data_IF_796933239991
#
_entry.id   IF_796933239991
#
_cell.length_a   1.000
_cell.length_b   1.000
_cell.length_c   1.000
_cell.angle_alpha   90.00
_cell.angle_beta   90.00
_cell.angle_gamma   90.00
#
_symmetry.space_group_name_H-M   'P 1'
#
loop_
_entity.id
_entity.type
_entity.pdbx_description
1 polymer ?
#
# COMPACT_ATOMS: atom_id res chain seq x y z
N UNK A 1 -14.93 -8.24 15.03
CA UNK A 1 -13.95 -7.79 15.91
C UNK A 1 -14.29 -7.85 17.42
N UNK A 2 -15.10 -7.05 18.09
CA UNK A 2 -15.58 -6.76 19.11
C UNK A 2 -15.54 -8.33 19.97
N UNK A 3 -15.98 -9.43 19.57
CA UNK A 3 -16.10 -10.78 20.30
C UNK A 3 -14.39 -11.03 20.44
N UNK A 4 -13.50 -11.20 19.05
CA UNK A 4 -12.28 -11.35 18.75
C UNK A 4 -11.73 -10.48 19.97
N UNK A 5 -11.74 -8.72 19.95
CA UNK A 5 -10.61 -8.63 21.50
C UNK A 5 -11.18 -8.57 22.71
N UNK A 6 -12.65 -8.88 23.01
CA UNK A 6 -12.87 -9.43 24.43
C UNK A 6 -12.14 -10.89 24.50
N UNK A 7 -11.98 -11.54 23.61
CA UNK A 7 -11.41 -13.00 23.68
C UNK A 7 -9.59 -12.98 23.97
N UNK A 8 -9.60 -12.06 23.19
CA UNK A 8 -8.05 -11.36 23.55
C UNK A 8 -7.49 -11.02 24.81
N UNK A 9 -8.81 -10.10 25.79
CA UNK A 9 -8.03 -9.27 27.07
C UNK A 9 -8.12 -10.45 28.07
N UNK A 10 -8.91 -11.71 27.56
CA UNK A 10 -8.55 -12.59 28.74
C UNK A 10 -7.30 -13.21 29.31
N UNK A 11 -6.53 -13.29 27.84
CA UNK A 11 -5.28 -13.98 27.78
C UNK A 11 -4.13 -12.61 28.01
N UNK A 12 -4.60 -10.81 28.00
CA UNK A 12 -3.29 -10.70 27.91
C UNK A 12 -3.63 -8.72 28.32
N UNK A 13 -2.91 -8.02 28.92
CA UNK A 13 -2.80 -6.75 29.50
C UNK A 13 -3.02 -5.84 28.65
N UNK A 14 -3.31 -6.16 27.73
CA UNK A 14 -3.42 -4.88 26.41
C UNK A 14 -4.06 -3.45 27.13
N UNK A 15 -3.29 -1.96 27.29
CA UNK A 15 -3.79 -0.76 27.37
C UNK A 15 -4.33 0.00 26.44
N UNK A 16 -4.20 -0.47 24.59
CA UNK A 16 -4.63 0.22 24.11
C UNK A 16 -5.15 -0.99 22.50
N UNK A 17 -5.60 -0.23 21.58
CA UNK A 17 -6.15 -1.14 20.36
C UNK A 17 -5.60 -0.24 19.46
N UNK A 18 -4.82 -1.08 18.61
CA UNK A 18 -5.07 -0.31 17.12
C UNK A 18 -5.59 -0.92 15.87
N UNK A 19 -6.51 -0.19 14.85
CA UNK A 19 -6.73 -1.11 13.96
C UNK A 19 -6.30 -0.45 12.48
N UNK A 20 -5.72 -1.04 11.59
CA UNK A 20 -6.04 -0.90 10.20
C UNK A 20 -6.70 -1.00 9.65
N UNK A 21 -7.52 0.10 8.95
CA UNK A 21 -8.77 -0.16 8.19
C UNK A 21 -8.48 0.71 6.64
N UNK A 22 -9.18 0.03 5.99
CA UNK A 22 -9.50 0.42 4.45
C UNK A 22 -10.08 1.88 4.26
N UNK A 23 -9.50 2.84 3.33
CA UNK A 23 -9.66 3.81 3.18
C UNK A 23 -10.62 4.20 1.97
N UNK A 24 -11.23 5.30 2.30
CA UNK A 24 -11.26 6.45 3.10
C UNK A 24 -11.75 6.71 4.34
N UNK A 25 -10.73 7.41 5.07
CA UNK A 25 -11.03 7.30 6.40
C UNK A 25 -10.75 8.09 7.43
N UNK A 26 -11.33 9.03 8.46
CA UNK A 26 -11.10 9.89 9.30
C UNK A 26 -9.92 9.51 10.42
N UNK A 27 -8.45 9.24 9.74
CA UNK A 27 -7.85 8.44 11.42
C UNK A 27 -7.70 9.73 12.78
N UNK A 28 -7.74 10.62 12.48
CA UNK A 28 -7.97 11.87 13.69
C UNK A 28 -9.34 11.43 14.61
N UNK A 29 -10.29 11.23 13.92
CA UNK A 29 -11.75 10.87 14.35
C UNK A 29 -12.03 9.17 14.63
N UNK A 30 -11.30 8.48 13.99
CA UNK A 30 -11.16 7.03 14.03
C UNK A 30 -12.66 6.45 13.38
N UNK A 31 -12.93 7.56 11.93
CA UNK A 31 -14.43 7.03 11.72
C UNK A 31 -14.18 7.01 10.35
N UNK A 32 -14.58 5.54 9.73
CA UNK A 32 -14.46 5.26 8.28
C UNK A 32 -15.61 5.85 7.71
N UNK A 33 -15.18 6.03 6.14
CA UNK A 33 -15.90 6.99 5.08
C UNK A 33 -16.90 6.44 4.25
N UNK A 34 -16.81 4.78 3.96
CA UNK A 34 -17.00 4.30 3.17
C UNK A 34 -16.52 4.12 1.32
N UNK A 35 -15.55 3.13 2.40
CA UNK A 35 -14.22 2.50 1.65
C UNK A 35 -15.35 1.34 0.57
N UNK A 36 -14.82 1.27 -0.50
CA UNK A 36 -15.96 0.61 -1.65
C UNK A 36 -15.65 -0.58 -1.66
N UNK A 37 -14.70 -1.37 -0.89
CA UNK A 37 -14.67 -2.93 -0.46
C UNK A 37 -15.63 -3.20 0.76
N UNK A 38 -15.93 -2.32 1.39
CA UNK A 38 -16.90 -2.57 2.60
C UNK A 38 -18.04 -1.66 2.82
N UNK A 39 -18.95 -2.75 1.97
CA UNK A 39 -20.23 -1.53 1.49
C UNK A 39 -20.89 -1.93 3.05
N UNK A 40 -21.87 -0.69 2.90
CA UNK A 40 -22.38 -0.80 4.13
C UNK A 40 -21.58 -0.01 5.40
N UNK A 41 -20.84 0.57 4.82
CA UNK A 41 -19.45 1.13 6.59
C UNK A 41 -19.21 2.72 5.77
N UNK A 42 -20.51 3.04 5.91
CA UNK A 42 -20.72 4.38 5.54
C UNK A 42 -20.86 5.42 6.72
N UNK A 43 -19.64 6.32 7.07
CA UNK A 43 -19.33 7.18 8.38
C UNK A 43 -19.61 6.21 9.95
N UNK A 44 -19.38 5.13 9.57
CA UNK A 44 -18.88 4.23 10.64
C UNK A 44 -18.19 4.90 11.84
N UNK A 45 -18.60 5.27 13.19
CA UNK A 45 -17.57 6.07 14.20
C UNK A 45 -16.88 4.61 15.07
N UNK A 46 -15.95 3.81 14.41
CA UNK A 46 -15.07 2.88 14.71
C UNK A 46 -14.78 2.73 16.14
N UNK A 47 -13.72 3.70 15.97
CA UNK A 47 -13.18 4.13 17.05
C UNK A 47 -13.96 4.35 18.51
N UNK A 48 -15.04 4.82 18.49
CA UNK A 48 -16.14 5.01 19.58
C UNK A 48 -17.09 4.05 19.72
N UNK A 49 -17.32 3.35 18.63
CA UNK A 49 -18.15 2.13 19.18
C UNK A 49 -16.86 0.74 19.47
N UNK A 50 -15.61 0.96 19.40
CA UNK A 50 -15.05 0.09 19.88
C UNK A 50 -14.35 0.04 21.43
N UNK A 51 -14.40 1.52 21.54
CA UNK A 51 -14.31 1.87 22.83
C UNK A 51 -15.15 1.54 24.21
N UNK A 52 -16.40 2.09 23.90
CA UNK A 52 -17.91 1.84 24.29
C UNK A 52 -17.97 0.40 24.64
N UNK A 53 -17.45 -0.60 23.76
CA UNK A 53 -17.56 -1.85 24.03
C UNK A 53 -16.50 -2.65 24.57
N UNK A 54 -15.20 -2.23 24.55
CA UNK A 54 -14.00 -2.98 25.42
C UNK A 54 -13.09 -1.91 26.14
N UNK A 55 -14.01 -0.70 26.27
CA UNK A 55 -13.32 -0.19 27.50
C UNK A 55 -12.03 0.19 27.47
N UNK A 56 -11.14 0.51 26.20
CA UNK A 56 -9.81 0.33 25.98
C UNK A 56 -9.24 1.48 25.25
N UNK A 57 -8.64 2.43 25.22
CA UNK A 57 -8.31 3.51 24.38
C UNK A 57 -7.87 2.50 22.76
N UNK A 58 -8.90 3.41 21.69
CA UNK A 58 -8.52 2.91 20.54
C UNK A 58 -8.05 3.86 19.38
N UNK A 59 -6.98 3.29 18.47
CA UNK A 59 -6.74 4.35 17.18
C UNK A 59 -6.74 3.50 16.07
N UNK A 60 -7.47 4.24 14.76
CA UNK A 60 -7.59 3.47 14.01
C UNK A 60 -7.10 4.38 12.87
N UNK A 61 -5.90 3.55 11.84
CA UNK A 61 -5.74 4.39 10.86
C UNK A 61 -5.79 3.70 9.90
N UNK A 62 -5.12 3.91 8.63
CA UNK A 62 -4.99 3.22 7.04
C UNK A 62 -3.97 2.06 7.02
N UNK A 63 -4.69 1.16 6.54
CA UNK A 63 -3.99 -0.20 6.45
C UNK A 63 -2.69 -0.21 5.86
N UNK A 64 -2.42 0.24 5.24
CA UNK A 64 -1.08 0.80 4.76
C UNK A 64 0.05 1.62 5.10
N UNK A 65 -0.68 2.84 6.20
CA UNK A 65 -0.15 3.51 7.11
C UNK A 65 0.34 2.63 7.76
N UNK A 66 -0.74 1.65 8.51
CA UNK A 66 0.14 0.59 9.44
C UNK A 66 1.43 -0.71 8.72
N UNK A 67 0.84 -0.77 7.70
CA UNK A 67 2.23 -1.94 7.11
C UNK A 67 3.33 -0.69 6.87
N UNK A 68 3.44 0.10 6.07
CA UNK A 68 4.54 1.26 6.67
C UNK A 68 4.76 1.29 7.99
N UNK A 69 4.33 1.89 9.07
CA UNK A 69 4.72 1.88 10.53
C UNK A 69 5.32 0.67 10.87
N UNK A 70 5.25 -0.66 10.08
CA UNK A 70 5.98 -2.17 10.72
C UNK A 70 6.54 -2.38 10.14
N UNK A 71 6.91 -1.63 8.80
CA UNK A 71 8.52 -2.03 7.86
C UNK A 71 9.16 -0.84 7.99
N UNK A 72 8.59 0.25 8.43
CA UNK A 72 9.67 1.45 9.23
C UNK A 72 10.55 1.09 10.50
N UNK A 73 9.74 0.38 10.74
CA UNK A 73 10.47 -0.27 12.79
C UNK A 73 10.69 -1.41 12.76
N UNK A 74 10.32 -2.91 12.12
CA UNK A 74 10.96 -4.10 11.97
C UNK A 74 11.40 -4.54 10.68
N UNK A 75 10.91 -4.03 9.90
CA UNK A 75 11.30 -4.58 8.26
C UNK A 75 12.18 -4.33 7.59
N UNK A 76 12.09 -3.69 6.42
CA UNK A 76 12.96 -3.42 5.28
C UNK A 76 13.36 -1.79 5.70
N UNK A 77 11.98 -0.69 6.12
CA UNK A 77 12.49 0.03 6.39
C UNK A 77 13.38 0.43 7.58
N UNK A 78 13.87 -0.07 8.22
CA UNK A 78 14.08 -0.32 9.93
C UNK A 78 15.48 0.45 10.82
N UNK A 79 16.08 0.51 9.37
CA UNK A 79 17.61 1.75 9.36
C UNK A 79 17.27 2.84 9.34
N UNK A 80 16.13 3.41 8.78
CA UNK A 80 16.29 4.49 7.43
C UNK A 80 15.25 5.77 8.34
N UNK A 81 15.36 6.46 8.22
CA UNK A 81 14.93 7.68 8.90
C UNK A 81 13.37 8.15 7.60
N UNK A 82 13.45 7.80 6.74
CA UNK A 82 12.23 8.53 6.05
C UNK A 82 12.07 7.09 4.94
N UNK A 83 10.92 7.03 5.62
CA UNK A 83 10.25 5.56 4.80
C UNK A 83 9.14 5.23 4.20
N UNK A 84 9.32 5.71 2.22
CA UNK A 84 7.73 5.14 1.51
C UNK A 84 7.53 3.90 1.38
N UNK A 85 6.20 3.59 2.25
CA UNK A 85 6.00 2.17 1.96
C UNK A 85 4.91 2.21 0.60
N UNK A 86 4.59 0.99 -0.22
CA UNK A 86 3.58 1.10 -1.25
C UNK A 86 3.17 -0.23 -1.36
N UNK A 87 2.41 -0.26 -1.26
CA UNK A 87 1.52 -1.82 -1.42
C UNK A 87 0.84 -1.84 -3.07
N UNK A 88 1.44 -2.83 -3.34
CA UNK A 88 1.19 -3.55 -5.02
C UNK A 88 -0.08 -4.40 -4.63
N UNK A 89 -1.10 -4.43 -4.98
CA UNK A 89 -2.28 -6.05 -4.57
C UNK A 89 -3.81 -5.88 -5.19
N UNK A 90 -4.46 -5.75 -4.74
CA UNK A 90 -5.66 -5.51 -5.82
C UNK A 90 -5.61 -4.52 -6.43
N UNK A 91 -5.27 -3.40 -5.49
CA UNK A 91 -5.19 -1.89 -5.45
C UNK A 91 -3.67 -1.31 -5.40
N UNK A 92 -3.21 -0.35 -5.29
CA UNK A 92 -1.93 0.17 -5.10
C UNK A 92 -2.35 1.45 -3.81
N UNK A 93 -1.74 1.08 -2.97
CA UNK A 93 -1.67 2.11 -1.78
C UNK A 93 -0.43 2.35 -1.31
N UNK A 94 0.04 3.41 -0.30
CA UNK A 94 0.87 4.01 0.19
C UNK A 94 0.97 4.34 1.34
N UNK A 95 2.27 4.58 2.40
CA UNK A 95 2.05 5.64 3.60
C UNK A 95 3.49 5.86 3.96
N UNK A 96 3.66 7.07 4.07
CA UNK A 96 4.90 7.53 4.59
C UNK A 96 5.62 7.85 5.96
N UNK A 97 6.25 7.37 6.74
CA UNK A 97 6.88 7.18 7.46
C UNK A 97 7.97 7.93 7.80
N UNK A 98 8.27 9.43 8.73
CA UNK A 98 9.52 9.85 8.99
C UNK A 98 9.35 10.06 10.35
N UNK A 99 11.14 9.83 11.12
CA UNK A 99 11.63 9.71 12.42
C UNK A 99 10.67 8.34 13.20
N UNK A 100 9.90 7.62 12.79
CA UNK A 100 9.46 6.49 12.70
C UNK A 100 7.60 6.92 13.06
N UNK A 101 7.45 7.98 12.87
CA UNK A 101 5.78 8.22 12.95
C UNK A 101 5.78 8.25 11.73
N UNK A 102 4.40 7.81 11.40
CA UNK A 102 3.42 8.01 10.30
C UNK A 102 2.79 9.43 10.24
N UNK A 103 3.06 10.13 8.72
CA UNK A 103 2.94 11.28 8.27
C UNK A 103 1.45 11.16 7.61
N UNK A 104 0.25 11.63 8.60
CA UNK A 104 -1.00 11.38 7.84
C UNK A 104 -1.90 12.31 6.82
N UNK A 105 -0.79 13.85 7.05
CA UNK A 105 -1.79 14.97 6.03
C UNK A 105 -2.73 15.41 7.20
N UNK A 106 -2.86 16.18 6.66
CA UNK A 106 -4.25 17.43 7.15
C UNK A 106 -5.33 16.34 7.10
N UNK A 107 -6.08 15.72 5.87
CA UNK A 107 -6.98 14.87 5.69
C UNK A 107 -7.33 13.39 6.09
N UNK A 108 -6.04 12.90 6.60
CA UNK A 108 -5.42 11.70 6.62
C UNK A 108 -5.42 11.01 4.89
N UNK A 109 -4.90 11.46 3.87
CA UNK A 109 -4.54 10.93 3.14
C UNK A 109 -3.72 11.47 2.07
N UNK A 110 -2.28 11.26 3.51
CA UNK A 110 -0.83 11.60 2.44
C UNK A 110 -0.74 10.23 2.76
N UNK A 111 0.05 9.83 1.28
CA UNK A 111 0.17 8.29 0.85
C UNK A 111 -0.56 7.76 0.13
N UNK A 112 -2.00 8.25 -0.12
CA UNK A 112 -2.71 7.73 -1.36
C UNK A 112 -2.55 8.08 -2.45
N UNK A 113 -1.20 7.25 -2.89
CA UNK A 113 -0.73 7.67 -4.25
C UNK A 113 -1.25 6.69 -5.29
N UNK A 114 -2.39 5.67 -4.82
CA UNK A 114 -2.94 4.91 -6.04
C UNK A 114 -3.72 5.68 -6.77
N UNK A 115 -4.31 6.68 -6.42
CA UNK A 115 -5.17 7.68 -7.36
C UNK A 115 -4.33 9.04 -7.67
N UNK A 116 -3.05 8.77 -8.04
CA UNK A 116 -2.17 9.82 -8.21
C UNK A 116 -2.35 9.69 -10.07
N UNK A 117 -2.70 10.67 -10.52
CA UNK A 117 -2.60 10.31 -11.95
C UNK A 117 -1.40 10.58 -12.78
N UNK A 118 -1.29 9.19 -13.43
CA UNK A 118 0.38 9.33 -14.03
C UNK A 118 0.22 9.13 -15.45
N UNK A 119 -0.37 9.39 -15.77
CA UNK A 119 -1.06 9.63 -17.44
C UNK A 119 -2.85 9.93 -17.55
N UNK A 120 -2.93 10.38 -19.13
CA UNK A 120 -3.68 11.39 -19.61
C UNK A 120 -4.88 10.20 -19.49
N UNK A 121 -4.50 9.23 -20.75
CA UNK A 121 -5.41 7.86 -20.71
C UNK A 121 -5.30 6.75 -19.89
N UNK A 122 -6.15 5.87 -20.27
CA UNK A 122 -6.44 4.44 -19.24
C UNK A 122 -8.08 4.67 -19.32
N UNK A 123 -8.29 3.45 -18.45
CA UNK A 123 -9.77 2.81 -18.17
C UNK A 123 -10.17 3.76 -17.23
N UNK A 124 -11.59 4.08 -16.84
CA UNK A 124 -12.46 4.69 -16.26
C UNK A 124 -12.90 4.22 -15.39
N UNK A 125 -13.19 5.14 -13.99
CA UNK A 125 -13.67 4.24 -13.10
C UNK A 125 -14.29 4.97 -11.78
N UNK A 126 -15.47 4.81 -11.28
CA UNK A 126 -16.85 5.48 -10.67
C UNK A 126 -15.88 6.28 -9.11
N UNK A 127 -14.94 5.86 -8.88
CA UNK A 127 -13.76 6.36 -7.90
C UNK A 127 -12.58 6.92 -8.27
N UNK A 128 -11.69 6.89 -9.03
CA UNK A 128 -10.58 6.74 -9.06
C UNK A 128 -10.73 7.63 -10.35
N UNK A 129 -9.69 8.36 -10.33
CA UNK A 129 -8.99 8.97 -11.60
C UNK A 129 -8.88 8.05 -12.87
N UNK A 130 -9.26 8.54 -14.40
CA UNK A 130 -8.49 8.38 -15.34
C UNK A 130 -7.30 8.70 -15.34
N UNK A 131 -6.43 7.29 -15.70
CA UNK A 131 -5.08 7.44 -16.03
C UNK A 131 -4.19 7.35 -14.31
N UNK A 132 -4.59 7.19 -13.41
CA UNK A 132 -4.23 7.04 -12.23
C UNK A 132 -3.29 5.53 -11.74
N UNK A 133 -2.60 5.54 -10.89
CA UNK A 133 -1.69 4.23 -10.68
C UNK A 133 -2.25 3.11 -10.35
N UNK A 134 -3.21 3.31 -9.37
CA UNK A 134 -3.93 2.22 -9.23
C UNK A 134 -4.35 1.39 -10.28
N UNK A 135 -5.16 2.05 -11.40
CA UNK A 135 -5.91 1.71 -12.46
C UNK A 135 -4.95 0.88 -13.62
N UNK A 136 -3.31 1.35 -13.73
CA UNK A 136 -2.89 1.09 -14.70
C UNK A 136 -1.81 0.10 -13.65
N UNK A 137 -1.12 -0.11 -12.55
CA UNK A 137 -0.45 -0.45 -11.90
C UNK A 137 -0.84 -1.55 -10.94
N UNK A 138 -2.08 -1.90 -10.89
CA UNK A 138 -2.38 -3.09 -9.64
C UNK A 138 -2.26 -4.30 -10.18
N UNK A 139 -2.66 -5.26 -9.38
CA UNK A 139 -3.03 -6.51 -8.92
C UNK A 139 -4.29 -6.82 -10.34
N UNK A 140 -4.96 -5.95 -10.14
CA UNK A 140 -6.74 -5.57 -11.11
C UNK A 140 -5.91 -4.97 -12.35
N UNK A 141 -5.22 -4.09 -12.46
CA UNK A 141 -4.66 -3.73 -13.86
C UNK A 141 -4.14 -5.12 -14.38
N UNK A 142 -3.21 -5.91 -14.14
CA UNK A 142 -2.49 -6.73 -14.91
C UNK A 142 -3.71 -7.84 -14.68
N UNK A 143 -4.21 -8.40 -13.92
CA UNK A 143 -5.68 -9.25 -14.42
C UNK A 143 -6.99 -8.60 -15.02
N UNK A 144 -7.06 -7.66 -15.44
CA UNK A 144 -8.03 -7.11 -16.29
C UNK A 144 -6.91 -7.08 -17.70
N UNK A 145 -5.56 -6.46 -17.67
CA UNK A 145 -5.26 -6.93 -19.10
C UNK A 145 -4.85 -8.19 -19.56
N UNK A 146 -4.36 -8.87 -18.80
CA UNK A 146 -4.01 -11.03 -19.55
C UNK A 146 -5.19 -11.25 -19.77
N UNK A 147 -6.81 -10.33 -19.29
CA UNK A 147 -7.78 -11.58 -19.41
C UNK A 147 -8.07 -11.02 -20.77
N UNK A 148 -8.46 -9.59 -21.34
CA UNK A 148 -8.43 -8.77 -22.35
C UNK A 148 -7.52 -9.29 -23.58
N UNK A 149 -6.23 -9.58 -23.28
CA UNK A 149 -4.92 -9.65 -24.64
C UNK A 149 -5.14 -11.16 -24.61
N UNK A 150 -5.51 -12.40 -23.38
CA UNK A 150 -4.48 -13.38 -23.54
C UNK A 150 -5.69 -14.26 -22.89
N UNK A 151 -7.19 -13.68 -22.87
CA UNK A 151 -8.36 -14.58 -22.25
C UNK A 151 -8.19 -15.65 -20.93
N UNK A 152 -6.95 -14.74 -20.03
CA UNK A 152 -6.60 -15.45 -18.83
C UNK A 152 -7.68 -15.16 -17.55
N UNK A 153 -8.01 -16.40 -17.03
CA UNK A 153 -8.97 -16.61 -16.10
C UNK A 153 -8.94 -16.53 -14.46
N UNK A 154 -7.29 -16.82 -14.34
CA UNK A 154 -6.14 -16.95 -13.42
C UNK A 154 -5.85 -15.11 -12.27
N UNK A 155 -5.00 -15.32 -11.78
CA UNK A 155 -4.51 -14.18 -10.85
C UNK A 155 -3.20 -13.46 -11.59
N UNK A 156 -2.61 -12.57 -10.99
CA UNK A 156 -1.51 -11.83 -11.24
C UNK A 156 -0.63 -12.50 -11.95
N UNK A 157 0.23 -13.95 -11.03
CA UNK A 157 0.77 -14.33 -11.13
C UNK A 157 1.10 -15.45 -12.62
N UNK A 158 -0.28 -15.57 -12.73
CA UNK A 158 -0.03 -16.12 -14.26
C UNK A 158 0.30 -15.54 -15.41
N UNK A 159 -0.29 -14.68 -15.36
CA UNK A 159 0.85 -13.77 -16.19
C UNK A 159 2.35 -13.35 -16.22
N UNK A 160 2.73 -13.40 -14.83
CA UNK A 160 4.53 -13.04 -15.07
C UNK A 160 4.78 -15.20 -15.27
N UNK A 161 4.54 -15.85 -14.75
CA UNK A 161 4.51 -17.15 -15.59
C UNK A 161 4.79 -17.42 -16.81
N UNK A 162 3.95 -16.64 -17.69
CA UNK A 162 3.77 -16.61 -18.97
C UNK A 162 4.41 -16.02 -19.23
N UNK A 163 4.72 -14.82 -19.02
CA UNK A 163 5.86 -14.04 -19.62
C UNK A 163 7.80 -14.50 -19.20
N UNK A 164 7.66 -14.91 -18.11
CA UNK A 164 8.82 -15.89 -17.88
C UNK A 164 9.00 -17.21 -18.91
N UNK A 165 7.94 -17.94 -19.40
CA UNK A 165 7.66 -18.83 -20.65
C UNK A 165 7.97 -18.51 -21.27
N UNK A 166 8.10 -17.12 -22.17
CA UNK A 166 8.67 -16.64 -23.07
C UNK A 166 7.32 -15.75 -23.99
N UNK A 167 6.37 -16.08 -23.74
CA UNK A 167 4.70 -15.15 -24.30
C UNK A 167 5.27 -13.56 -24.53
N UNK A 168 5.34 -13.07 -25.76
CA UNK A 168 5.37 -11.75 -25.92
C UNK A 168 4.07 -10.89 -25.60
N UNK A 169 3.17 -11.17 -25.94
CA UNK A 169 1.77 -10.44 -25.33
C UNK A 169 2.13 -10.44 -23.49
N UNK A 170 2.57 -11.04 -22.86
CA UNK A 170 2.53 -11.43 -21.24
C UNK A 170 3.95 -10.59 -21.03
N UNK A 171 4.58 -10.71 -21.46
CA UNK A 171 6.30 -9.71 -21.16
C UNK A 171 5.56 -8.02 -21.81
N UNK A 172 5.12 -7.63 -22.63
CA UNK A 172 4.87 -6.49 -22.95
C UNK A 172 3.81 -5.71 -21.60
N UNK A 173 2.77 -6.52 -21.04
CA UNK A 173 1.77 -6.64 -20.43
C UNK A 173 2.58 -5.67 -18.77
N UNK A 174 3.86 -6.82 -18.40
CA UNK A 174 4.64 -6.64 -17.56
C UNK A 174 5.48 -5.84 -17.91
N UNK A 175 5.96 -5.47 -18.89
CA UNK A 175 7.18 -4.30 -18.79
C UNK A 175 6.27 -2.82 -18.83
N UNK A 176 4.70 -2.84 -19.59
CA UNK A 176 3.67 -1.56 -19.47
C UNK A 176 3.58 -1.70 -17.61
N UNK A 177 3.23 -2.59 -17.00
CA UNK A 177 3.25 -2.55 -15.54
C UNK A 177 4.40 -1.47 -14.71
N UNK A 178 5.63 -2.42 -15.39
CA UNK A 178 6.72 -1.58 -14.62
C UNK A 178 7.10 0.06 -15.15
N UNK A 179 6.52 -0.06 -16.07
CA UNK A 179 6.82 1.28 -16.50
C UNK A 179 5.94 2.38 -15.82
N UNK A 180 5.05 2.32 -15.43
CA UNK A 180 3.41 2.69 -14.74
C UNK A 180 4.09 2.87 -13.54
N UNK A 181 4.32 1.76 -12.55
CA UNK A 181 4.85 1.55 -11.53
C UNK A 181 6.09 2.42 -11.33
N UNK A 182 7.09 2.61 -12.24
CA UNK A 182 8.16 3.40 -11.79
C UNK A 182 8.00 4.64 -11.95
N UNK A 183 7.12 5.84 -12.75
CA UNK A 183 6.38 7.00 -13.28
C UNK A 183 5.79 6.98 -11.44
N UNK A 184 5.31 6.29 -10.95
CA UNK A 184 4.20 6.30 -9.45
C UNK A 184 5.35 6.66 -8.55
N UNK A 185 6.65 5.45 -8.58
CA UNK A 185 7.79 5.90 -7.88
C UNK A 185 8.35 6.97 -7.64
N UNK A 186 8.95 7.19 -8.96
CA UNK A 186 9.52 8.28 -8.95
C UNK A 186 8.47 9.87 -8.96
N UNK A 187 7.68 9.74 -8.91
CA UNK A 187 6.63 10.99 -8.43
C UNK A 187 7.01 11.00 -7.01
N UNK A 188 7.10 10.02 -6.17
CA UNK A 188 6.76 9.79 -4.96
C UNK A 188 8.49 10.50 -4.25
N UNK A 189 9.47 9.82 -5.30
CA UNK A 189 10.71 10.32 -4.60
C UNK A 189 11.00 11.49 -5.20
N UNK A 190 9.96 12.43 -6.24
CA UNK A 190 10.53 13.80 -6.32
C UNK A 190 9.50 14.81 -5.49
N UNK A 191 8.51 14.33 -4.87
CA UNK A 191 7.97 14.54 -4.13
C UNK A 191 8.50 14.98 -2.52
N UNK A 192 9.29 13.91 -1.86
CA UNK A 192 9.17 13.61 -0.58
C UNK A 192 10.59 12.90 0.19
N UNK A 193 11.06 12.65 -1.24
CA UNK A 193 12.58 12.14 -1.67
C UNK A 193 13.26 11.28 0.18
N UNK A 194 12.30 10.18 0.11
CA UNK A 194 12.81 9.39 0.70
C UNK A 194 13.60 8.60 1.23
N UNK A 195 14.56 8.07 2.29
CA UNK A 195 15.59 7.32 1.80
C UNK A 195 15.54 6.07 1.42
N UNK A 196 14.23 5.19 1.72
CA UNK A 196 14.14 4.34 0.90
C UNK A 196 12.31 3.62 0.87
N UNK A 197 12.17 3.22 -0.56
CA UNK A 197 11.17 2.85 -0.67
C UNK A 197 11.00 1.28 -0.57
N UNK A 198 10.01 0.59 0.45
CA UNK A 198 9.83 -0.56 0.57
C UNK A 198 7.80 -0.83 -0.52
N UNK A 199 8.29 -2.22 -1.22
CA UNK A 199 7.13 -2.51 -1.82
C UNK A 199 6.43 -3.90 -1.00
N UNK A 200 5.78 -3.33 -1.08
CA UNK A 200 4.69 -4.60 0.06
C UNK A 200 3.28 -5.26 -1.07
N UNK A 201 2.84 -6.14 -0.38
CA UNK A 201 1.54 -6.59 -1.38
C UNK A 201 1.27 -7.68 -1.86
N UNK A 202 0.17 -8.41 -2.54
CA UNK A 202 0.25 -9.40 -3.08
C UNK A 202 1.17 -9.31 -4.61
N UNK A 203 0.97 -9.08 -5.28
CA UNK A 203 1.98 -8.35 -6.56
C UNK A 203 3.65 -9.04 -6.23
N UNK A 204 4.19 -9.09 -5.08
CA UNK A 204 5.73 -9.11 -4.79
C UNK A 204 5.85 -10.39 -4.30
N UNK A 205 4.56 -11.01 -4.57
CA UNK A 205 4.81 -13.04 -5.02
C UNK A 205 5.85 -13.16 -5.96
N UNK A 206 5.69 -12.29 -7.20
CA UNK A 206 6.73 -12.32 -8.48
C UNK A 206 7.52 -11.60 -8.48
N UNK A 207 7.73 -10.90 -7.29
CA UNK A 207 9.04 -9.98 -7.21
C UNK A 207 10.65 -9.86 -7.92
N UNK A 208 10.62 -11.45 -7.81
CA UNK A 208 12.12 -11.97 -8.71
C UNK A 208 12.19 -11.95 -10.06
N UNK A 209 10.67 -11.77 -10.76
CA UNK A 209 10.49 -11.73 -12.27
C UNK A 209 10.60 -9.82 -12.99
N UNK A 210 10.21 -9.01 -11.85
CA UNK A 210 10.42 -7.66 -11.98
C UNK A 210 11.25 -6.74 -11.35
N UNK A 211 11.23 -7.28 -10.51
CA UNK A 211 12.16 -5.91 -9.43
C UNK A 211 13.48 -5.30 -10.06
N UNK A 212 14.10 -5.78 -10.66
CA UNK A 212 15.47 -5.29 -11.28
C UNK A 212 15.28 -4.79 -12.44
N UNK A 213 14.54 -4.74 -13.27
CA UNK A 213 13.65 -3.74 -14.31
C UNK A 213 13.17 -2.79 -13.96
N UNK A 214 12.54 -2.86 -12.66
CA UNK A 214 11.72 -1.75 -12.42
C UNK A 214 12.38 -0.65 -11.29
N UNK A 215 13.85 -1.33 -10.68
CA UNK A 215 14.70 -0.27 -9.84
C UNK A 215 16.04 0.48 -11.47
N UNK A 216 16.18 0.08 -12.22
CA UNK A 216 16.54 0.61 -13.64
C UNK A 216 15.52 1.60 -14.24
N UNK A 217 14.18 1.25 -14.36
CA UNK A 217 13.34 2.01 -15.22
C UNK A 217 12.92 3.38 -14.04
N UNK A 218 12.78 3.20 -12.69
CA UNK A 218 13.06 4.28 -12.15
C UNK A 218 14.26 5.12 -11.77
N UNK A 219 15.36 4.95 -12.11
CA UNK A 219 16.68 5.40 -12.31
C UNK A 219 16.28 6.01 -13.70
N UNK A 220 15.78 5.81 -14.26
CA UNK A 220 15.85 6.15 -15.77
C UNK A 220 14.56 7.60 -15.39
N UNK A 221 13.56 7.87 -14.43
CA UNK A 221 12.61 8.34 -14.49
C UNK A 221 12.75 9.48 -13.28
N UNK A 222 14.04 9.17 -12.34
CA UNK A 222 14.64 10.59 -11.56
C UNK A 222 15.88 11.54 -12.35
N UNK A 223 15.87 12.61 -11.36
CA UNK A 223 17.13 13.38 -11.84
C UNK A 223 18.16 12.62 -11.62
N UNK A 224 19.11 12.64 -12.67
CA UNK A 224 20.51 12.08 -12.95
C UNK A 224 21.53 12.11 -11.64
N UNK A 225 21.54 12.97 -10.50
CA UNK A 225 22.20 13.18 -9.48
C UNK A 225 21.21 12.22 -8.45
N UNK A 226 19.72 11.84 -8.62
CA UNK A 226 19.58 10.66 -7.69
C UNK A 226 19.37 9.81 -7.55
N UNK A 227 19.92 9.36 -9.12
CA UNK A 227 20.06 7.74 -9.96
C UNK A 227 21.21 6.56 -8.44
N UNK A 228 21.74 6.94 -7.81
CA UNK A 228 22.88 6.39 -7.05
C UNK A 228 22.16 6.60 -5.38
N UNK A 229 20.77 7.28 -5.28
CA UNK A 229 20.84 7.55 -4.01
C UNK A 229 19.02 6.38 -3.89
N UNK A 230 18.73 6.13 -5.20
CA UNK A 230 17.39 4.88 -4.93
C UNK A 230 17.78 4.20 -4.56
N UNK A 231 17.05 3.77 -3.33
CA UNK A 231 16.43 2.31 -3.18
C UNK A 231 15.38 2.07 -2.91
N UNK A 232 14.90 0.57 -3.34
CA UNK A 232 13.83 -0.11 -3.89
C UNK A 232 13.82 -1.12 -3.24
N UNK A 233 13.74 -1.70 -1.87
CA UNK A 233 13.54 -2.98 -1.38
C UNK A 233 12.23 -3.59 -0.91
N UNK A 234 11.89 -4.80 -1.35
CA UNK A 234 10.95 -5.66 -0.88
C UNK A 234 10.60 -5.69 0.61
N UNK A 235 9.01 -5.56 1.19
CA UNK A 235 8.51 -5.61 2.04
C UNK A 235 9.65 -7.02 2.97
N UNK A 236 9.78 -7.05 4.33
CA UNK A 236 10.30 -8.04 5.08
C UNK A 236 9.09 -8.85 5.58
N UNK A 237 8.23 -8.15 6.74
CA UNK A 237 6.72 -8.75 7.25
C UNK A 237 5.98 -9.09 6.09
N UNK A 238 5.78 -9.06 5.31
CA UNK A 238 4.77 -9.79 4.21
C UNK A 238 3.52 -9.26 5.19
N UNK A 239 2.76 -10.82 4.86
CA UNK A 239 1.22 -10.64 5.26
C UNK A 239 0.98 -10.30 7.04
N UNK A 240 2.40 -10.05 7.55
CA UNK A 240 2.18 -9.81 9.07
C UNK A 240 2.35 -7.91 9.33
N UNK A 241 2.63 -7.74 8.22
CA UNK A 241 3.26 -6.21 8.41
C UNK A 241 1.61 -5.23 9.18
N UNK A 242 0.51 -4.93 8.53
CA UNK A 242 -0.50 -4.99 8.82
C UNK A 242 -0.99 -5.07 10.59
N UNK A 243 -0.78 -6.21 11.05
CA UNK A 243 -1.13 -6.53 12.02
C UNK A 243 -0.11 -6.10 13.31
N UNK A 244 1.43 -6.28 12.56
CA UNK A 244 2.42 -5.68 13.74
C UNK A 244 2.15 -4.10 13.66
N UNK A 245 2.00 -3.44 12.49
CA UNK A 245 1.65 -1.73 12.73
C UNK A 245 0.62 -1.60 13.10
N UNK A 246 -0.43 -2.08 13.23
CA UNK A 246 -1.51 -1.92 13.60
C UNK A 246 -1.81 -1.67 15.37
N UNK A 247 -0.26 -2.78 16.07
CA UNK A 247 -0.16 -3.19 17.30
C UNK A 247 0.63 -2.25 17.78
N UNK A 248 0.83 -1.17 16.75
CA UNK A 248 1.77 0.19 17.10
C UNK A 248 1.05 1.59 17.07
N UNK A 249 0.37 1.20 16.12
CA UNK A 249 -0.77 2.98 16.07
C UNK A 249 -0.62 3.80 17.25
N UNK A 250 -1.29 2.43 18.63
CA UNK A 250 -1.45 3.64 20.05
C UNK A 250 -0.08 4.15 20.17
N UNK A 251 1.20 3.98 19.81
CA UNK A 251 2.19 4.42 20.30
C UNK A 251 2.73 5.39 19.67
N UNK A 252 2.26 5.92 18.36
CA UNK A 252 2.06 6.90 17.92
C UNK A 252 1.24 8.18 18.30
N UNK A 253 0.49 8.33 18.59
CA UNK A 253 -0.30 8.74 19.60
C UNK A 253 0.20 9.70 20.68
N UNK A 254 1.43 9.66 21.51
CA UNK A 254 2.02 10.06 22.16
C UNK A 254 3.08 10.95 22.16
#
# INVERSE_FOLDING_TARGET
MIKMTQRLQTYSKAKAIGIGAPGPLDAKKGIILGPPNLPGWDYVPLKDIMEQRIALPVVVDNDANAAALAEAHFGAGAGYESVFYITVSTGVGGGFVYNKQVIKGANSCAGEIGNMIITNTGPSHPVLNKGSLELLASGTALQRAGKQQLNLQGDAGELFRLAQNGDPTAKDIIEEFINYLAIGIANVIHTVDPDIIVLGGGVMKSKDSFMTELREKVKDCVYPQLRQSVRIEPALLGTKAGIVGAAMLPKQSR
#
